data_IF_408226452152
#
_entry.id   IF_408226452152
#
_cell.length_a   1.000
_cell.length_b   1.000
_cell.length_c   1.000
_cell.angle_alpha   90.00
_cell.angle_beta   90.00
_cell.angle_gamma   90.00
#
_symmetry.space_group_name_H-M   'P 1'
#
loop_
_entity.id
_entity.type
_entity.pdbx_description
1 polymer ?
#
# COMPACT_ATOMS: atom_id res chain seq x y z
N UNK A 1 -13.43 -7.13 21.27
CA UNK A 1 -12.79 -5.61 20.92
C UNK A 1 -11.63 -6.34 20.38
N UNK A 2 -10.62 -5.85 19.36
CA UNK A 2 -9.87 -5.96 18.56
C UNK A 2 -8.83 -5.49 19.09
N UNK A 3 -8.01 -6.19 20.21
CA UNK A 3 -6.91 -5.26 20.64
C UNK A 3 -5.39 -5.47 19.21
N UNK A 4 -5.89 -4.01 18.29
CA UNK A 4 -4.85 -3.38 17.39
C UNK A 4 -3.99 -2.97 18.10
N UNK A 5 -3.09 -3.67 18.58
CA UNK A 5 -1.22 -3.28 19.08
C UNK A 5 -0.80 -2.88 18.16
N UNK A 6 -0.06 -1.66 18.30
CA UNK A 6 1.08 -0.99 17.43
C UNK A 6 0.32 -0.67 16.02
N UNK A 7 -0.05 0.88 16.57
CA UNK A 7 -0.02 1.54 14.81
C UNK A 7 1.12 2.92 14.94
N UNK A 8 1.13 2.54 13.72
CA UNK A 8 2.20 3.75 13.08
C UNK A 8 1.97 4.56 12.26
N UNK A 9 2.71 5.50 12.46
CA UNK A 9 2.15 6.21 11.45
C UNK A 9 3.33 5.82 10.08
N UNK A 10 2.55 6.70 9.04
CA UNK A 10 3.24 5.96 7.84
C UNK A 10 3.23 6.29 6.56
N UNK A 11 4.38 7.10 5.70
CA UNK A 11 4.13 8.03 4.65
C UNK A 11 4.30 6.91 3.24
N UNK A 12 3.08 6.86 2.08
CA UNK A 12 3.09 6.21 1.10
C UNK A 12 4.20 7.01 0.28
N UNK A 13 5.21 5.92 -0.46
CA UNK A 13 6.24 6.37 -0.58
C UNK A 13 5.94 6.25 -2.94
N UNK A 14 5.18 5.40 -2.90
CA UNK A 14 5.11 4.49 -4.27
C UNK A 14 3.81 3.57 -4.17
N UNK A 15 2.96 3.69 -5.47
CA UNK A 15 1.88 2.54 -5.62
C UNK A 15 2.61 1.67 -6.91
N UNK A 16 2.37 0.26 -6.39
CA UNK A 16 3.05 -0.70 -7.68
C UNK A 16 1.78 -1.34 -7.99
N UNK A 17 0.50 -1.19 -7.51
CA UNK A 17 -0.85 -2.45 -7.91
C UNK A 17 -1.42 -1.49 -6.86
N UNK A 18 -3.22 -2.06 -7.59
CA UNK A 18 -4.14 -1.31 -6.41
C UNK A 18 -4.71 -1.46 -5.36
N UNK A 19 -3.64 -1.95 -4.67
CA UNK A 19 -3.74 -3.26 -3.62
C UNK A 19 -2.36 -3.52 -2.81
N UNK A 20 -0.95 -2.90 -3.14
CA UNK A 20 0.24 -3.01 -2.98
C UNK A 20 1.03 -1.35 -2.99
N UNK A 21 1.61 -1.05 -1.95
CA UNK A 21 2.13 -0.05 -1.84
C UNK A 21 3.52 0.16 -1.26
N UNK A 22 4.18 1.30 -1.38
CA UNK A 22 5.70 1.34 -0.69
C UNK A 22 5.21 2.73 0.05
N UNK A 23 6.04 2.51 1.30
CA UNK A 23 6.08 3.42 2.29
C UNK A 23 7.27 3.09 3.39
N UNK A 24 7.05 4.19 3.78
CA UNK A 24 8.20 4.82 5.10
C UNK A 24 7.33 5.01 6.51
N UNK A 25 7.74 3.92 7.38
CA UNK A 25 7.11 3.67 9.13
C UNK A 25 7.81 3.97 9.62
N UNK A 26 6.98 5.39 10.56
CA UNK A 26 7.91 5.85 11.58
C UNK A 26 7.03 4.98 12.85
N UNK A 27 8.58 4.26 13.20
CA UNK A 27 8.23 3.50 14.89
C UNK A 27 8.38 4.83 15.59
N UNK A 28 8.53 5.61 15.76
CA UNK A 28 9.20 6.72 17.08
C UNK A 28 10.15 6.60 17.11
N UNK A 29 10.86 7.76 18.50
CA UNK A 29 12.07 7.40 19.07
C UNK A 29 13.52 7.46 17.92
N UNK A 30 12.92 7.91 16.69
CA UNK A 30 14.24 8.64 15.45
C UNK A 30 14.48 7.17 14.83
N UNK A 31 13.57 6.14 15.45
CA UNK A 31 13.45 4.98 14.13
C UNK A 31 12.76 4.82 13.22
N UNK A 32 12.78 4.70 11.61
CA UNK A 32 12.44 4.57 10.65
C UNK A 32 12.12 3.30 10.03
N UNK A 33 11.35 2.38 9.55
CA UNK A 33 11.28 1.31 8.33
C UNK A 33 11.05 2.46 7.04
N UNK A 34 11.78 2.25 6.30
CA UNK A 34 12.07 2.72 4.74
C UNK A 34 11.64 2.08 3.41
N UNK A 35 11.06 2.08 2.58
CA UNK A 35 10.65 1.77 1.35
C UNK A 35 10.04 -0.10 1.41
N UNK A 36 9.59 -0.28 2.49
CA UNK A 36 8.77 -1.38 2.77
C UNK A 36 7.19 -1.21 2.08
N UNK A 37 7.41 -2.40 1.41
CA UNK A 37 6.46 -3.07 0.70
C UNK A 37 4.94 -3.83 1.35
N UNK A 38 3.61 -3.25 1.49
CA UNK A 38 2.65 -3.70 2.03
C UNK A 38 1.50 -3.76 1.21
N UNK A 39 1.18 -5.01 1.58
CA UNK A 39 -0.09 -5.13 0.66
C UNK A 39 -1.58 -4.98 1.65
N UNK A 40 -2.06 -4.10 0.94
CA UNK A 40 -4.15 -3.98 1.54
C UNK A 40 -4.31 -5.17 2.06
N UNK A 41 -4.89 -5.41 3.67
CA UNK A 41 -5.46 -6.37 4.15
C UNK A 41 -7.17 -6.64 3.18
N UNK A 42 -7.26 -7.58 3.19
CA UNK A 42 -8.80 -7.68 2.99
C UNK A 42 -8.60 -7.47 1.16
N UNK A 43 -8.27 -7.12 0.40
CA UNK A 43 -8.61 -6.39 -0.87
C UNK A 43 -7.47 -7.02 -1.48
N UNK A 44 -8.22 -7.43 -2.82
CA UNK A 44 -7.35 -8.44 -4.05
C UNK A 44 -7.71 -7.40 -5.19
N UNK A 45 -6.82 -6.65 -5.64
CA UNK A 45 -6.94 -5.70 -6.60
C UNK A 45 -7.02 -6.66 -8.04
N UNK A 46 -7.43 -5.97 -9.33
CA UNK A 46 -6.95 -7.12 -10.25
C UNK A 46 -5.61 -6.73 -10.80
N UNK A 47 -4.96 -7.91 -11.54
CA UNK A 47 -3.63 -7.29 -11.77
C UNK A 47 -3.23 -6.52 -13.15
N UNK A 48 -1.90 -6.45 -12.64
CA UNK A 48 -1.35 -5.18 -13.58
C UNK A 48 -0.98 -5.97 -15.23
N UNK A 49 -0.46 -6.92 -14.91
CA UNK A 49 0.33 -8.17 -15.72
C UNK A 49 -0.59 -8.79 -16.38
N UNK A 50 -0.87 -9.26 -17.50
CA UNK A 50 -1.60 -10.53 -18.57
C UNK A 50 -3.27 -9.98 -18.60
N UNK A 51 -4.07 -10.85 -19.03
CA UNK A 51 -5.75 -10.85 -18.83
C UNK A 51 -6.25 -9.10 -18.45
N UNK A 52 -5.86 -8.70 -16.70
CA UNK A 52 -6.44 -8.31 -16.03
C UNK A 52 -6.62 -6.86 -16.21
N UNK A 53 -4.64 -6.38 -17.06
CA UNK A 53 -3.98 -5.19 -17.15
C UNK A 53 -5.06 -3.72 -17.11
N UNK A 54 -6.08 -3.89 -18.05
CA UNK A 54 -6.93 -2.75 -18.08
C UNK A 54 -7.51 -2.49 -16.80
N UNK A 55 -8.01 -3.19 -16.20
CA UNK A 55 -8.62 -3.10 -14.78
C UNK A 55 -7.41 -2.98 -13.76
N UNK A 56 -6.60 -3.72 -13.90
CA UNK A 56 -5.09 -3.43 -12.81
C UNK A 56 -4.86 -2.23 -13.30
N UNK A 57 -4.63 -1.47 -14.53
CA UNK A 57 -4.45 0.23 -14.22
C UNK A 57 -5.25 0.92 -14.42
N UNK A 58 -6.13 0.79 -14.03
CA UNK A 58 -7.75 1.50 -13.61
C UNK A 58 -7.22 1.99 -11.72
N UNK A 59 -7.46 0.30 -11.38
CA UNK A 59 -7.49 0.27 -9.69
C UNK A 59 -6.43 0.66 -9.33
N UNK A 60 -5.13 0.90 -9.91
CA UNK A 60 -3.61 1.05 -9.76
C UNK A 60 -3.80 2.96 -9.29
N UNK A 61 -4.11 2.97 -10.56
CA UNK A 61 -4.47 5.07 -11.08
C UNK A 61 -4.98 5.65 -10.01
N UNK A 62 -6.10 4.91 -9.82
CA UNK A 62 -6.79 5.20 -8.69
C UNK A 62 -6.48 5.40 -7.53
N UNK A 63 -5.88 4.38 -6.97
CA UNK A 63 -4.91 4.42 -5.63
C UNK A 63 -3.78 5.17 -5.29
N UNK A 64 -3.33 5.97 -6.80
CA UNK A 64 -2.03 7.04 -7.02
C UNK A 64 -2.82 8.19 -6.84
N UNK A 65 -3.91 8.62 -7.06
CA UNK A 65 -4.53 9.71 -7.29
C UNK A 65 -4.96 9.88 -5.59
N UNK A 66 -4.85 9.05 -4.61
CA UNK A 66 -5.24 9.61 -2.90
C UNK A 66 -4.24 9.30 -2.51
N UNK A 67 -3.16 9.46 -3.04
CA UNK A 67 -1.71 9.90 -2.30
C UNK A 67 -1.57 11.03 -2.79
#
# INVERSE_FOLDING_TARGET
MEHTKYHYQAIVTSVYDGDTCTVDIDLGFSMWIKGEKLRLFRINAPEIRGAEREKGLVSRDFLRELI
#
